data_IF_932500516393
#
_entry.id   IF_932500516393
#
_cell.length_a   1.000
_cell.length_b   1.000
_cell.length_c   1.000
_cell.angle_alpha   90.00
_cell.angle_beta   90.00
_cell.angle_gamma   90.00
#
_symmetry.space_group_name_H-M   'P 1'
#
loop_
_entity.id
_entity.type
_entity.pdbx_description
1 polymer ?
#
# COMPACT_ATOMS: atom_id res chain seq x y z
N UNK A 1 -28.24 -4.61 7.64
CA UNK A 1 -26.83 -4.77 9.06
C UNK A 1 -27.75 -3.27 9.76
N UNK A 2 -27.83 -3.67 11.05
CA UNK A 2 -28.67 -3.01 12.30
C UNK A 2 -27.42 -2.02 12.25
N UNK A 3 -27.60 -0.91 12.45
CA UNK A 3 -26.55 0.35 12.24
C UNK A 3 -26.69 -0.03 14.10
N UNK A 4 -24.64 0.04 14.49
CA UNK A 4 -24.59 -0.11 15.49
C UNK A 4 -25.19 1.22 16.40
N UNK A 5 -25.60 0.61 17.54
CA UNK A 5 -26.26 2.34 18.31
C UNK A 5 -24.86 3.07 18.71
N UNK A 6 -25.37 4.40 18.39
CA UNK A 6 -24.38 5.44 18.88
C UNK A 6 -23.75 5.72 19.75
N UNK A 7 -24.23 5.00 21.18
CA UNK A 7 -23.84 4.81 22.45
C UNK A 7 -23.08 3.56 22.66
N UNK A 8 -23.38 2.68 21.79
CA UNK A 8 -22.41 1.73 22.36
C UNK A 8 -20.73 1.45 21.34
N UNK A 9 -20.96 2.10 20.16
CA UNK A 9 -19.79 3.04 19.90
C UNK A 9 -19.14 3.94 20.67
N UNK A 10 -19.47 4.81 20.76
CA UNK A 10 -18.58 5.87 22.03
C UNK A 10 -18.39 5.10 23.33
N UNK A 11 -18.97 4.06 24.16
CA UNK A 11 -18.46 3.37 24.86
C UNK A 11 -17.24 2.68 24.89
N UNK A 12 -16.93 1.81 23.81
CA UNK A 12 -16.14 1.23 23.06
C UNK A 12 -14.72 2.14 22.91
N UNK A 13 -15.12 3.31 22.50
CA UNK A 13 -14.13 4.29 21.84
C UNK A 13 -13.37 5.09 22.88
N UNK A 14 -14.26 5.04 24.14
CA UNK A 14 -13.89 5.93 25.43
C UNK A 14 -13.12 4.77 26.46
N UNK A 15 -13.29 3.23 26.23
CA UNK A 15 -12.51 2.22 26.79
C UNK A 15 -11.46 1.97 25.98
N UNK A 16 -11.61 1.98 24.75
CA UNK A 16 -9.97 2.45 24.11
C UNK A 16 -9.03 3.51 24.35
N UNK A 17 -9.69 4.57 24.47
CA UNK A 17 -9.08 5.67 24.98
C UNK A 17 -8.56 5.57 26.50
N UNK A 18 -8.90 4.99 27.15
CA UNK A 18 -8.65 4.37 28.28
C UNK A 18 -7.34 3.83 28.26
N UNK A 19 -7.11 3.17 27.56
CA UNK A 19 -5.99 2.06 26.89
C UNK A 19 -4.59 2.62 26.62
N UNK A 20 -5.21 3.74 25.65
CA UNK A 20 -4.30 4.71 25.27
C UNK A 20 -3.18 5.17 25.89
N UNK A 21 -4.20 6.07 26.59
CA UNK A 21 -4.04 7.08 27.77
C UNK A 21 -2.95 6.70 28.80
N UNK A 22 -3.36 5.20 28.71
CA UNK A 22 -2.79 4.54 29.84
C UNK A 22 -2.95 4.76 30.99
N UNK A 23 -4.48 5.18 31.73
CA UNK A 23 -5.20 5.11 32.30
C UNK A 23 -5.47 4.00 33.22
N UNK A 24 -4.93 4.05 34.39
CA UNK A 24 -5.60 3.29 35.52
C UNK A 24 -7.06 3.20 35.97
N UNK A 25 -8.07 2.24 36.24
CA UNK A 25 -9.09 2.51 36.41
C UNK A 25 -9.74 3.43 37.55
N UNK A 26 -9.13 4.21 38.61
CA UNK A 26 -9.49 4.98 39.34
C UNK A 26 -9.24 6.56 38.45
N UNK A 27 -8.38 6.79 38.37
CA UNK A 27 -7.91 7.72 37.00
C UNK A 27 -9.13 7.80 36.00
N UNK A 28 -9.42 6.79 35.13
CA UNK A 28 -10.21 6.50 34.51
C UNK A 28 -11.67 6.97 34.98
N UNK A 29 -12.29 6.66 36.10
CA UNK A 29 -13.06 6.95 36.69
C UNK A 29 -13.54 8.20 37.22
N UNK A 30 -12.33 8.95 37.21
CA UNK A 30 -12.25 10.50 38.00
C UNK A 30 -12.45 11.03 36.89
N UNK A 31 -12.03 10.43 35.11
CA UNK A 31 -11.89 11.74 34.39
C UNK A 31 -12.95 11.46 33.75
N UNK A 32 -14.21 9.76 34.02
CA UNK A 32 -15.48 10.30 33.76
C UNK A 32 -16.08 11.10 34.42
N UNK A 33 -16.06 11.04 35.78
CA UNK A 33 -16.97 11.99 37.07
C UNK A 33 -16.29 13.37 36.79
N UNK A 34 -15.54 13.95 35.91
CA UNK A 34 -15.23 15.46 35.87
C UNK A 34 -15.55 15.71 34.43
N UNK A 35 -15.84 14.95 33.32
CA UNK A 35 -17.06 15.31 32.14
C UNK A 35 -18.29 15.19 32.38
N UNK A 36 -18.87 14.30 33.31
CA UNK A 36 -19.83 14.18 33.79
C UNK A 36 -21.17 13.73 34.82
N UNK A 37 -20.12 14.42 35.83
CA UNK A 37 -20.53 13.52 36.87
C UNK A 37 -20.75 12.23 37.38
N UNK A 38 -20.57 11.27 36.16
CA UNK A 38 -20.60 9.67 36.53
C UNK A 38 -19.79 9.30 36.61
N UNK A 39 -19.28 7.86 37.20
CA UNK A 39 -18.10 7.39 37.42
C UNK A 39 -18.45 5.90 36.59
N UNK A 40 -19.46 6.09 35.86
CA UNK A 40 -19.67 4.82 34.81
C UNK A 40 -20.11 5.38 33.43
N UNK A 41 -19.64 4.62 32.69
CA UNK A 41 -20.44 4.65 31.15
C UNK A 41 -21.90 3.60 31.08
N UNK A 42 -21.72 2.97 32.08
CA UNK A 42 -23.40 2.22 31.99
C UNK A 42 -24.83 2.74 31.66
N UNK A 43 -24.61 4.45 32.39
CA UNK A 43 -25.72 5.19 32.35
C UNK A 43 -25.59 6.42 31.63
N UNK A 44 -24.70 6.69 30.71
CA UNK A 44 -24.31 7.84 29.85
C UNK A 44 -24.87 7.73 28.70
N UNK A 45 -26.09 8.71 28.33
CA UNK A 45 -26.79 9.24 27.36
C UNK A 45 -25.77 9.83 26.05
N UNK A 46 -25.85 9.67 24.71
CA UNK A 46 -24.64 10.14 23.99
C UNK A 46 -24.30 11.16 24.18
N UNK A 47 -24.84 12.50 24.15
CA UNK A 47 -24.18 13.86 25.02
C UNK A 47 -23.10 13.70 26.24
N UNK A 48 -23.49 12.74 27.27
CA UNK A 48 -22.13 12.84 28.28
C UNK A 48 -21.14 12.13 27.23
N UNK A 49 -21.23 11.26 26.84
CA UNK A 49 -20.49 10.27 26.35
C UNK A 49 -19.59 11.28 25.20
N UNK A 50 -20.00 11.73 24.58
CA UNK A 50 -19.25 12.87 23.57
C UNK A 50 -18.68 13.73 24.18
N UNK A 51 -19.23 14.28 25.51
CA UNK A 51 -18.32 14.95 26.79
C UNK A 51 -17.17 14.61 27.12
N UNK A 52 -17.29 13.05 27.24
CA UNK A 52 -15.96 12.28 27.62
C UNK A 52 -15.23 11.99 26.56
N UNK A 53 -15.37 12.10 25.29
CA UNK A 53 -14.56 11.57 24.50
C UNK A 53 -13.83 13.10 24.34
N UNK A 54 -13.84 14.37 23.88
CA UNK A 54 -14.30 15.24 24.11
C UNK A 54 -12.69 16.02 25.26
N UNK A 55 -13.43 15.40 26.60
CA UNK A 55 -12.35 15.37 27.46
C UNK A 55 -10.69 14.45 27.43
N UNK A 56 -11.25 13.32 26.79
CA UNK A 56 -10.24 12.28 26.74
C UNK A 56 -9.07 12.78 25.04
N UNK A 57 -10.10 13.68 24.08
CA UNK A 57 -8.84 14.14 23.28
C UNK A 57 -8.12 15.20 23.72
N UNK A 58 -8.55 16.49 24.95
CA UNK A 58 -7.68 17.14 25.21
C UNK A 58 -6.88 16.42 26.01
N UNK A 59 -6.22 15.34 26.43
CA UNK A 59 -5.85 14.31 27.47
C UNK A 59 -5.18 13.93 26.68
N UNK A 60 -5.31 14.55 25.47
CA UNK A 60 -3.95 13.82 23.99
C UNK A 60 -4.55 12.63 23.10
N UNK A 61 -5.88 11.68 23.33
CA UNK A 61 -6.48 10.75 22.50
C UNK A 61 -6.78 11.49 21.49
N UNK A 62 -5.66 10.70 20.09
CA UNK A 62 -6.16 11.00 19.21
C UNK A 62 -6.99 9.39 18.15
N UNK A 63 -8.58 9.85 17.88
CA UNK A 63 -9.06 8.86 17.44
C UNK A 63 -8.06 8.67 15.95
N UNK A 64 -7.64 7.43 15.75
CA UNK A 64 -7.35 6.66 14.50
C UNK A 64 -8.57 6.33 13.92
N UNK A 65 -9.06 6.84 12.80
CA UNK A 65 -9.99 6.48 12.06
C UNK A 65 -8.87 4.95 11.57
N UNK A 66 -9.41 4.04 12.00
CA UNK A 66 -9.48 2.45 11.22
C UNK A 66 -9.21 2.75 9.32
N UNK A 67 -8.03 2.51 8.95
CA UNK A 67 -8.49 2.41 7.48
C UNK A 67 -9.50 1.74 6.89
N UNK A 68 -10.87 1.93 6.43
CA UNK A 68 -11.63 0.78 5.93
C UNK A 68 -11.34 0.06 5.36
N UNK A 69 -12.06 -0.87 5.64
CA UNK A 69 -11.29 -2.25 5.27
C UNK A 69 -11.09 -2.65 3.83
N UNK A 70 -10.11 -2.76 3.16
CA UNK A 70 -9.51 -2.12 1.93
C UNK A 70 -10.88 -3.47 1.32
N UNK A 71 -11.34 -2.83 0.27
CA UNK A 71 -12.55 -4.18 -0.18
C UNK A 71 -12.00 -5.11 -0.67
N UNK A 72 -12.57 -6.37 -0.66
CA UNK A 72 -11.73 -7.54 -1.43
C UNK A 72 -10.97 -7.26 -2.95
N UNK A 73 -10.00 -7.61 -3.24
CA UNK A 73 -8.75 -7.50 -4.30
C UNK A 73 -9.97 -8.20 -5.35
N UNK A 74 -10.02 -7.91 -6.20
CA UNK A 74 -10.32 -8.56 -7.79
C UNK A 74 -9.52 -8.92 -8.32
N UNK A 75 -9.39 -9.80 -8.35
CA UNK A 75 -8.70 -11.58 -8.58
C UNK A 75 -8.61 -11.59 -10.16
N UNK A 76 -9.34 -10.87 -11.17
CA UNK A 76 -9.24 -10.89 -12.27
C UNK A 76 -7.89 -10.58 -12.84
N UNK A 77 -7.62 -11.67 -14.16
CA UNK A 77 -6.04 -11.73 -14.43
C UNK A 77 -5.62 -9.94 -14.68
N UNK A 78 -6.34 -9.09 -15.82
CA UNK A 78 -5.96 -7.62 -15.67
C UNK A 78 -5.50 -7.19 -14.74
N UNK A 79 -6.51 -7.25 -13.44
CA UNK A 79 -6.33 -6.64 -12.18
C UNK A 79 -4.88 -7.34 -11.50
N UNK A 80 -4.97 -8.29 -11.67
CA UNK A 80 -3.56 -9.22 -11.28
C UNK A 80 -2.13 -7.90 -11.51
N UNK A 81 -2.07 -8.06 -13.42
CA UNK A 81 -1.35 -7.30 -13.92
C UNK A 81 -1.11 -5.92 -13.96
N UNK A 82 -2.38 -5.11 -13.62
CA UNK A 82 -2.18 -3.89 -12.88
C UNK A 82 -1.48 -3.83 -11.70
N UNK A 83 -1.71 -4.47 -10.80
CA UNK A 83 -1.53 -4.64 -9.24
C UNK A 83 0.36 -4.93 -9.64
N UNK A 84 0.25 -5.62 -10.62
CA UNK A 84 2.25 -6.26 -10.81
C UNK A 84 3.05 -4.98 -11.00
N UNK A 85 2.19 -4.32 -12.17
CA UNK A 85 3.28 -3.25 -12.65
C UNK A 85 3.06 -2.29 -11.54
N UNK A 86 2.07 -1.98 -10.36
CA UNK A 86 2.04 -0.72 -9.87
C UNK A 86 3.13 -1.00 -8.70
N UNK A 87 3.63 -2.44 -8.69
CA UNK A 87 4.43 -3.07 -7.58
C UNK A 87 5.82 -2.59 -8.23
N UNK A 88 5.97 -2.85 -9.46
CA UNK A 88 6.89 -2.69 -10.13
C UNK A 88 7.22 -1.72 -10.05
N UNK A 89 6.75 -0.26 -10.39
CA UNK A 89 6.85 0.68 -10.23
C UNK A 89 7.96 1.29 -8.68
N UNK A 90 7.05 1.04 -7.87
CA UNK A 90 7.54 0.87 -6.31
C UNK A 90 9.01 0.36 -6.68
N UNK A 91 9.21 -0.59 -6.82
CA UNK A 91 10.60 -1.37 -6.86
C UNK A 91 11.73 -0.63 -8.27
N UNK A 92 11.41 -0.07 -8.84
CA UNK A 92 12.07 0.89 -9.21
C UNK A 92 12.24 2.08 -8.78
N UNK A 93 11.73 2.49 -7.94
CA UNK A 93 11.67 3.61 -7.49
C UNK A 93 10.63 4.55 -7.89
N UNK A 94 9.80 4.65 -9.21
CA UNK A 94 8.81 5.55 -9.46
C UNK A 94 7.84 6.16 -9.01
N UNK A 95 7.53 5.24 -7.35
CA UNK A 95 6.63 5.60 -6.64
C UNK A 95 6.55 5.70 -5.13
N UNK A 96 6.28 5.74 -4.27
CA UNK A 96 6.39 5.76 -3.16
C UNK A 96 5.41 5.10 -2.41
N UNK A 97 4.31 5.11 -2.57
CA UNK A 97 3.00 4.23 -1.94
C UNK A 97 2.03 3.28 -3.20
N UNK A 98 2.96 1.91 -2.84
CA UNK A 98 2.00 1.18 -3.41
C UNK A 98 0.69 0.21 -3.36
N UNK A 99 0.09 1.22 -1.96
CA UNK A 99 -1.36 0.75 -2.05
C UNK A 99 -2.11 1.02 -2.78
N UNK A 100 -3.41 -0.10 -2.48
CA UNK A 100 -4.33 0.14 -3.69
C UNK A 100 -5.08 1.49 -3.58
N UNK A 101 -5.36 2.30 -2.60
CA UNK A 101 -5.77 3.72 -2.53
C UNK A 101 -5.51 4.41 -3.85
N UNK A 102 -4.07 4.17 -3.30
CA UNK A 102 -3.13 4.70 -4.50
C UNK A 102 -3.19 4.64 -6.01
N UNK A 103 -3.28 3.09 -6.15
CA UNK A 103 -3.56 2.68 -6.97
C UNK A 103 -4.93 3.02 -8.15
N UNK A 104 -5.61 2.94 -7.17
CA UNK A 104 -7.48 3.28 -7.55
C UNK A 104 -7.46 4.74 -7.60
N UNK A 105 -6.52 5.83 -6.84
CA UNK A 105 -6.51 7.25 -7.55
C UNK A 105 -5.75 7.56 -9.00
N UNK A 106 -5.10 6.78 -8.99
CA UNK A 106 -4.28 6.75 -10.55
C UNK A 106 -4.97 5.75 -11.60
N UNK A 107 -5.89 4.83 -11.56
CA UNK A 107 -7.37 4.24 -12.10
C UNK A 107 -7.79 5.59 -12.93
N UNK A 108 -8.47 6.08 -11.46
CA UNK A 108 -9.93 6.86 -11.39
C UNK A 108 -9.36 7.83 -12.45
N UNK A 109 -7.85 8.63 -12.56
CA UNK A 109 -7.54 9.82 -12.75
C UNK A 109 -7.32 9.56 -14.57
N UNK A 110 -7.48 7.89 -14.67
CA UNK A 110 -6.47 7.64 -16.42
C UNK A 110 -7.82 7.18 -16.74
N UNK A 111 -9.33 6.83 -16.41
CA UNK A 111 -10.30 6.12 -16.70
C UNK A 111 -11.81 6.43 -16.46
N UNK A 112 -11.53 7.25 -15.59
CA UNK A 112 -12.89 7.86 -14.19
C UNK A 112 -13.37 7.14 -13.94
N UNK A 113 -12.99 5.65 -13.55
CA UNK A 113 -13.68 4.92 -12.47
C UNK A 113 -13.15 4.32 -11.28
N UNK A 114 -13.96 4.61 -10.51
CA UNK A 114 -13.32 4.37 -8.92
C UNK A 114 -12.79 3.29 -8.21
N UNK A 115 -12.89 2.40 -9.07
CA UNK A 115 -12.10 0.89 -8.36
C UNK A 115 -11.90 0.07 -9.97
N UNK A 116 -11.09 -0.51 -9.16
CA UNK A 116 -10.06 -1.39 -10.27
C UNK A 116 -11.15 -2.46 -10.85
N UNK A 117 -12.32 -3.46 -9.92
CA UNK A 117 -12.74 -4.62 -10.36
C UNK A 117 -14.08 -3.58 -10.84
N UNK A 118 -14.54 -2.38 -11.49
CA UNK A 118 -15.22 -2.33 -12.42
C UNK A 118 -14.52 -1.20 -13.57
N UNK A 119 -13.66 -1.68 -14.47
CA UNK A 119 -12.78 -1.16 -15.51
C UNK A 119 -13.11 -2.38 -16.04
N UNK A 120 -13.44 -1.93 -17.45
CA UNK A 120 -13.47 -2.55 -18.88
C UNK A 120 -12.27 -3.17 -19.36
N UNK A 121 -12.07 -4.32 -20.29
CA UNK A 121 -11.09 -4.43 -20.58
C UNK A 121 -10.53 -3.85 -21.71
N UNK A 122 -10.87 -2.76 -22.36
CA UNK A 122 -10.14 -1.89 -23.23
C UNK A 122 -9.55 -0.45 -21.98
N UNK A 123 -10.46 -0.39 -20.80
CA UNK A 123 -9.84 0.72 -20.02
C UNK A 123 -8.39 -0.09 -18.74
N UNK A 124 -8.50 -1.23 -18.85
CA UNK A 124 -7.70 -2.16 -18.45
C UNK A 124 -5.86 -2.31 -19.07
N UNK A 125 -6.49 -2.14 -20.42
CA UNK A 125 -5.04 -2.33 -21.76
C UNK A 125 -4.51 -0.74 -21.61
N UNK A 126 -5.66 0.55 -21.57
CA UNK A 126 -4.84 1.69 -21.16
C UNK A 126 -4.19 2.03 -20.03
N UNK A 127 -4.49 1.48 -19.29
CA UNK A 127 -3.73 1.37 -17.70
C UNK A 127 -2.66 0.86 -17.59
N UNK A 128 -2.46 -0.93 -18.83
CA UNK A 128 -1.75 -1.78 -18.66
C UNK A 128 -0.46 -0.54 -18.90
N UNK A 129 -0.41 0.03 -20.57
CA UNK A 129 0.41 0.67 -21.25
C UNK A 129 0.65 2.17 -20.81
N UNK A 130 -0.35 2.55 -19.80
CA UNK A 130 -0.12 3.68 -19.46
C UNK A 130 0.87 3.51 -18.43
N UNK A 131 1.00 2.48 -17.41
CA UNK A 131 2.14 1.82 -16.46
C UNK A 131 3.06 1.41 -17.00
N UNK A 132 3.18 0.32 -18.38
CA UNK A 132 4.63 -0.26 -18.74
C UNK A 132 5.28 1.08 -19.27
N UNK A 133 4.83 2.35 -19.81
CA UNK A 133 5.27 3.47 -20.60
C UNK A 133 5.75 4.01 -19.11
N UNK A 134 5.53 4.48 -17.87
CA UNK A 134 5.97 4.91 -16.95
C UNK A 134 7.21 4.08 -16.47
N UNK A 135 7.36 2.81 -16.43
CA UNK A 135 8.03 1.48 -16.33
C UNK A 135 9.07 1.68 -16.71
N UNK A 136 9.41 2.10 -18.30
CA UNK A 136 10.40 2.50 -19.34
C UNK A 136 11.10 3.86 -19.23
N UNK A 137 10.71 4.64 -18.13
CA UNK A 137 11.14 5.96 -17.95
C UNK A 137 12.55 5.79 -16.96
N UNK A 138 12.29 4.49 -16.21
CA UNK A 138 13.64 4.11 -15.41
C UNK A 138 13.65 2.89 -15.66
N UNK A 139 13.17 1.65 -15.73
CA UNK A 139 14.09 0.44 -16.57
C UNK A 139 15.44 0.24 -16.90
N UNK A 140 15.67 1.02 -18.21
CA UNK A 140 16.94 1.03 -18.76
C UNK A 140 17.84 1.27 -17.76
N UNK A 141 17.41 2.81 -16.81
CA UNK A 141 19.20 3.23 -16.23
C UNK A 141 18.78 2.18 -15.00
N UNK A 142 18.10 1.80 -14.53
CA UNK A 142 17.99 0.54 -13.47
C UNK A 142 18.85 -0.68 -13.87
N UNK A 143 18.15 -0.86 -14.93
CA UNK A 143 18.88 -2.41 -15.67
C UNK A 143 20.69 -2.07 -15.76
N UNK A 144 21.03 -0.59 -16.39
CA UNK A 144 22.57 -0.91 -16.90
C UNK A 144 23.06 -0.53 -15.05
N UNK A 145 22.75 0.34 -14.47
CA UNK A 145 23.18 0.43 -13.16
C UNK A 145 23.67 -1.54 -12.23
N UNK A 146 22.44 -2.28 -12.37
CA UNK A 146 22.54 -3.37 -11.98
C UNK A 146 23.37 -4.40 -12.48
N UNK A 147 23.49 -3.85 -14.05
CA UNK A 147 24.59 -4.97 -14.64
C UNK A 147 26.06 -4.40 -14.54
N UNK A 148 26.40 -3.29 -14.60
CA UNK A 148 27.48 -2.83 -13.57
C UNK A 148 27.85 -3.35 -12.00
N UNK A 149 26.92 -2.90 -11.04
CA UNK A 149 27.37 -3.40 -9.92
C UNK A 149 27.39 -5.43 -9.95
N UNK A 150 26.76 -5.62 -10.79
CA UNK A 150 27.01 -7.63 -10.86
C UNK A 150 27.88 -7.79 -11.98
N UNK A 151 28.57 -7.15 -11.96
CA UNK A 151 29.34 -7.41 -13.57
C UNK A 151 30.93 -8.18 -12.71
N UNK A 152 31.36 -8.13 -11.52
CA UNK A 152 32.27 -9.12 -11.05
C UNK A 152 31.29 -10.60 -10.76
N UNK A 153 30.42 -10.34 -10.10
CA UNK A 153 29.21 -11.38 -10.31
C UNK A 153 29.09 -12.10 -11.44
N UNK A 154 28.57 -11.58 -12.55
CA UNK A 154 27.88 -12.09 -13.63
C UNK A 154 29.45 -13.12 -14.47
N UNK A 155 30.76 -12.34 -14.03
CA UNK A 155 31.96 -12.77 -14.72
C UNK A 155 32.48 -14.25 -14.02
N UNK A 156 31.85 -14.34 -13.01
CA UNK A 156 31.93 -15.62 -11.93
C UNK A 156 30.91 -16.64 -12.44
N UNK A 157 29.87 -16.61 -13.46
CA UNK A 157 28.92 -17.12 -13.43
C UNK A 157 29.63 -18.21 -14.61
N UNK A 158 28.84 -19.68 -15.06
CA UNK A 158 29.58 -20.29 -15.93
C UNK A 158 29.30 -19.95 -17.10
N UNK A 159 29.92 -20.04 -18.48
CA UNK A 159 30.11 -19.24 -19.24
C UNK A 159 28.71 -19.44 -20.50
N UNK A 160 28.05 -20.86 -19.90
CA UNK A 160 26.16 -20.34 -20.44
C UNK A 160 25.43 -19.54 -20.04
N UNK A 161 25.60 -19.42 -18.37
CA UNK A 161 24.82 -18.09 -17.92
C UNK A 161 25.21 -16.93 -18.13
N UNK A 162 26.96 -16.47 -18.58
CA UNK A 162 27.34 -15.75 -18.83
C UNK A 162 26.84 -14.94 -20.04
N UNK A 163 26.86 -16.01 -21.39
CA UNK A 163 26.30 -15.88 -22.55
C UNK A 163 24.32 -15.83 -22.55
N UNK A 164 24.11 -16.09 -21.74
CA UNK A 164 22.17 -15.83 -21.48
C UNK A 164 22.37 -14.14 -21.17
N UNK A 165 22.81 -14.13 -19.89
CA UNK A 165 22.99 -12.32 -19.05
C UNK A 165 22.75 -11.54 -20.56
N UNK A 166 24.93 -11.57 -21.16
CA UNK A 166 25.12 -10.70 -22.19
C UNK A 166 24.19 -10.38 -23.46
N UNK A 167 23.63 -12.06 -23.80
CA UNK A 167 21.73 -11.74 -25.29
C UNK A 167 21.14 -11.22 -24.58
N UNK A 168 20.52 -11.04 -23.28
CA UNK A 168 19.27 -10.61 -22.51
C UNK A 168 19.69 -8.96 -22.62
N UNK A 169 20.82 -8.43 -22.26
CA UNK A 169 21.11 -7.11 -22.09
C UNK A 169 21.12 -6.68 -23.99
N UNK A 170 21.39 -7.50 -24.23
CA UNK A 170 21.75 -6.65 -25.73
C UNK A 170 20.62 -6.57 -26.35
N UNK A 171 19.57 -7.89 -26.27
CA UNK A 171 18.03 -7.44 -26.75
C UNK A 171 17.52 -6.30 -25.96
N UNK A 172 17.55 -5.93 -24.77
CA UNK A 172 16.59 -5.14 -23.97
C UNK A 172 17.37 -3.76 -24.56
N UNK A 173 18.89 -3.45 -24.38
CA UNK A 173 19.43 -2.21 -25.41
C UNK A 173 18.73 -1.73 -26.56
N UNK A 174 18.78 -2.86 -27.16
CA UNK A 174 18.99 -2.82 -28.88
C UNK A 174 16.80 -2.36 -29.40
N UNK A 175 16.22 -3.12 -28.03
CA UNK A 175 14.71 -3.05 -28.53
C UNK A 175 14.16 -1.95 -27.55
N UNK A 176 14.72 -1.52 -26.30
CA UNK A 176 14.22 -0.36 -25.78
C UNK A 176 12.47 -0.48 -25.00
N UNK A 177 11.92 -1.52 -25.39
CA UNK A 177 10.88 -2.15 -25.22
C UNK A 177 10.67 -2.61 -23.83
N UNK A 178 9.30 -2.85 -23.60
CA UNK A 178 9.27 -2.86 -21.81
C UNK A 178 9.09 -4.32 -22.01
N UNK A 179 9.17 -5.10 -22.52
CA UNK A 179 9.14 -6.78 -22.24
C UNK A 179 10.31 -6.78 -22.16
N UNK A 180 11.24 -6.68 -23.16
CA UNK A 180 13.00 -7.24 -22.82
C UNK A 180 13.81 -6.38 -21.71
N UNK A 181 13.63 -5.49 -21.32
CA UNK A 181 14.04 -4.15 -20.31
C UNK A 181 13.64 -4.88 -19.09
N UNK A 182 11.90 -5.74 -18.91
CA UNK A 182 11.51 -6.44 -17.85
C UNK A 182 12.48 -7.63 -17.93
N UNK A 183 12.67 -8.47 -18.77
CA UNK A 183 13.07 -9.55 -18.32
C UNK A 183 14.60 -9.31 -17.85
N UNK A 184 15.40 -8.73 -18.78
CA UNK A 184 16.99 -8.15 -18.28
C UNK A 184 17.11 -7.62 -16.88
N UNK A 185 16.18 -7.09 -16.17
CA UNK A 185 15.66 -6.63 -14.81
C UNK A 185 15.76 -7.81 -13.84
N UNK A 186 14.78 -8.57 -14.28
CA UNK A 186 14.17 -9.52 -13.34
C UNK A 186 15.41 -10.81 -13.71
N UNK A 187 16.11 -11.03 -14.87
CA UNK A 187 17.31 -11.94 -14.78
C UNK A 187 18.12 -11.02 -13.57
N UNK A 188 18.90 -9.93 -13.92
CA UNK A 188 19.63 -9.32 -12.97
C UNK A 188 19.08 -9.39 -11.35
N UNK A 189 18.08 -9.39 -11.39
CA UNK A 189 17.41 -9.21 -9.54
C UNK A 189 17.98 -11.07 -9.24
N UNK A 190 17.09 -11.73 -10.09
CA UNK A 190 17.73 -13.37 -9.83
C UNK A 190 19.23 -13.68 -9.48
N UNK A 191 20.05 -13.28 -10.50
CA UNK A 191 21.52 -13.18 -10.65
C UNK A 191 22.06 -12.56 -9.39
N UNK A 192 21.11 -11.62 -8.61
CA UNK A 192 21.54 -10.74 -7.33
C UNK A 192 21.31 -11.64 -5.84
N UNK A 193 19.97 -12.01 -6.04
CA UNK A 193 19.37 -12.86 -5.23
C UNK A 193 20.02 -14.70 -5.24
N UNK A 194 20.52 -15.10 -5.81
CA UNK A 194 21.00 -16.44 -5.69
C UNK A 194 22.74 -16.29 -5.17
N UNK A 195 22.77 -15.50 -4.40
CA UNK A 195 24.12 -15.12 -3.86
C UNK A 195 24.22 -15.12 -2.35
N UNK A 196 23.01 -15.11 -1.43
CA UNK A 196 22.56 -15.15 -0.33
C UNK A 196 22.55 -16.83 0.19
#
# INVERSE_FOLDING_TARGET
>A
MAAISPIVRLKRLAHVAKRELGMDDDSYRDALYGATGKRSTSAMSVAELEAVMSHMKRCGFKVRLNPKPSRPLDLQAESRKIRALWILLRDLGAIQNPSEEALGAYIKRMTGVDALQWINGQQAERVIEGLKKWALRFLPAQVSAMADDLGPRISSLDPVNQAAVRATLNRAFARQTFDPMLKAWTLLSQVSTAGE
#
